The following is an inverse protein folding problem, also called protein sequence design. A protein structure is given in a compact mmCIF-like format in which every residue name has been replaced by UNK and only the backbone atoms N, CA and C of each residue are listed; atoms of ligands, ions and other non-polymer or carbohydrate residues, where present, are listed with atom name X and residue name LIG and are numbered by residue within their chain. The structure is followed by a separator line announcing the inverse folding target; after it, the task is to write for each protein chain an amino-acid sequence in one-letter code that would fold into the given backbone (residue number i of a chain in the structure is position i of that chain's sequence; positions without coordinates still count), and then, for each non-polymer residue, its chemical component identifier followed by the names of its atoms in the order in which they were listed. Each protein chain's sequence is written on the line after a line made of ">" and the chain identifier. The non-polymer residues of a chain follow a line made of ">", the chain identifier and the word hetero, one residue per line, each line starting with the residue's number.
data_IF_899564522264
#
_entry.id   IF_899564522264
#
_cell.length_a   1.000
_cell.length_b   1.000
_cell.length_c   1.000
_cell.angle_alpha   90.00
_cell.angle_beta   90.00
_cell.angle_gamma   90.00
#
_symmetry.space_group_name_H-M   'P 1'
#
loop_
_entity.id
_entity.type
_entity.pdbx_description
1 polymer ?
#
# COMPACT_ATOMS: atom_id res chain seq x y z
N UNK A 1 15.27 -6.86 9.83
CA UNK A 1 14.62 -6.38 9.64
C UNK A 1 14.03 -4.66 9.35
N UNK A 2 14.43 -3.95 10.57
CA UNK A 2 14.52 -2.72 10.91
C UNK A 2 15.43 -2.18 9.45
N UNK A 3 16.49 -2.74 9.17
CA UNK A 3 17.26 -2.41 8.19
C UNK A 3 16.89 -1.90 6.63
N UNK A 4 15.84 -2.32 6.66
CA UNK A 4 14.62 -2.77 5.46
C UNK A 4 13.92 -1.26 5.51
N UNK A 5 13.75 -0.37 6.85
CA UNK A 5 12.89 0.60 7.04
C UNK A 5 13.67 1.74 6.85
N UNK A 6 13.30 3.04 6.04
CA UNK A 6 14.16 4.02 5.79
C UNK A 6 12.34 5.04 6.07
N UNK A 7 12.60 6.06 7.50
CA UNK A 7 11.57 7.04 7.52
C UNK A 7 11.82 8.31 6.91
N UNK A 8 11.32 8.90 6.01
CA UNK A 8 11.41 10.00 5.25
C UNK A 8 10.26 10.88 5.94
N UNK A 9 10.38 12.38 5.05
CA UNK A 9 9.42 13.28 5.42
C UNK A 9 7.97 13.04 5.12
N UNK A 10 6.67 12.81 6.21
CA UNK A 10 5.71 13.07 5.70
C UNK A 10 4.96 13.61 5.15
N UNK A 11 4.08 13.15 4.36
CA UNK A 11 2.79 13.58 3.55
C UNK A 11 2.42 15.16 3.58
N UNK A 12 2.39 16.02 3.12
CA UNK A 12 1.50 17.51 3.72
C UNK A 12 0.30 17.05 3.38
N UNK A 13 -0.43 17.03 4.27
CA UNK A 13 -1.87 16.73 4.79
C UNK A 13 -2.11 15.21 4.75
N UNK A 14 -1.26 14.54 5.65
CA UNK A 14 -1.63 13.51 6.04
C UNK A 14 -2.60 13.45 6.67
N UNK A 15 -3.83 12.95 6.69
CA UNK A 15 -4.85 12.66 7.89
C UNK A 15 -3.96 10.95 8.61
N UNK A 16 -4.48 11.33 9.83
CA UNK A 16 -3.27 10.03 10.60
C UNK A 16 -4.49 8.89 11.00
N UNK A 17 -5.75 9.48 10.41
CA UNK A 17 -6.68 8.28 11.19
C UNK A 17 -7.73 8.33 10.22
N UNK A 18 -7.91 7.02 9.38
CA UNK A 18 -9.52 6.34 8.86
C UNK A 18 -10.48 5.72 9.76
N UNK A 19 -11.45 5.50 9.92
CA UNK A 19 -11.94 4.41 10.32
C UNK A 19 -13.72 4.73 9.77
N UNK A 20 -14.42 3.29 9.24
CA UNK A 20 -15.58 3.72 9.22
C UNK A 20 -16.56 2.82 9.82
N UNK A 21 -17.61 3.30 10.16
CA UNK A 21 -18.52 2.05 10.49
C UNK A 21 -19.51 1.46 9.64
N UNK A 22 -19.21 -0.01 9.67
CA UNK A 22 -19.51 -0.74 8.73
C UNK A 22 -20.98 -1.29 9.04
N UNK A 23 -21.67 -0.91 10.10
CA UNK A 23 -23.29 -1.61 10.87
C UNK A 23 -23.70 -1.52 9.86
N UNK A 24 -23.82 -0.61 9.13
CA UNK A 24 -25.43 -0.09 8.28
C UNK A 24 -25.12 -1.80 7.10
N UNK A 25 -24.07 -2.15 6.44
CA UNK A 25 -23.95 -2.88 5.57
C UNK A 25 -24.37 -4.07 6.14
N UNK A 26 -23.81 -4.55 7.71
CA UNK A 26 -23.53 -5.59 7.81
C UNK A 26 -25.01 -5.83 8.51
N UNK A 27 -26.41 -4.96 8.78
CA UNK A 27 -27.23 -5.28 8.67
C UNK A 27 -28.09 -5.21 7.37
N UNK A 28 -27.65 -5.77 6.71
CA UNK A 28 -28.17 -6.21 5.23
C UNK A 28 -27.02 -7.62 5.23
N UNK A 29 -26.84 -8.28 5.93
CA UNK A 29 -25.82 -9.11 5.76
C UNK A 29 -24.76 -9.50 5.01
N UNK A 30 -24.31 -8.48 4.81
CA UNK A 30 -22.73 -8.57 4.27
C UNK A 30 -21.62 -8.48 5.42
N UNK A 31 -20.75 -9.45 5.16
CA UNK A 31 -19.54 -9.51 5.99
C UNK A 31 -18.42 -9.47 5.22
N UNK A 32 -17.21 -9.39 5.64
CA UNK A 32 -16.22 -9.37 5.29
C UNK A 32 -15.28 -11.02 4.85
N UNK A 33 -15.73 -11.69 3.78
CA UNK A 33 -15.33 -12.75 3.81
C UNK A 33 -13.76 -13.21 3.96
N UNK A 34 -12.51 -12.71 4.26
CA UNK A 34 -11.28 -12.38 4.36
C UNK A 34 -10.58 -11.14 5.33
N UNK A 35 -10.43 -11.88 6.14
CA UNK A 35 -9.28 -11.32 7.16
C UNK A 35 -7.81 -10.51 6.91
N UNK A 36 -7.53 -9.28 7.62
CA UNK A 36 -6.75 -8.66 6.79
C UNK A 36 -5.48 -9.40 6.97
N UNK A 37 -5.20 -10.54 7.83
CA UNK A 37 -3.85 -11.13 7.77
C UNK A 37 -3.52 -12.21 6.17
N UNK A 38 -4.94 -12.81 6.14
CA UNK A 38 -4.70 -13.84 5.34
C UNK A 38 -5.23 -13.31 4.07
N UNK A 39 -5.46 -11.76 4.11
CA UNK A 39 -6.09 -11.35 2.52
C UNK A 39 -4.46 -10.19 2.32
N UNK A 40 -3.68 -10.09 3.32
CA UNK A 40 -1.82 -9.48 3.03
C UNK A 40 -1.81 -10.37 3.15
N UNK A 41 -1.22 -11.90 3.61
CA UNK A 41 -0.27 -12.50 3.30
C UNK A 41 -0.62 -13.54 1.60
N UNK A 42 -2.40 -13.36 1.17
CA UNK A 42 -2.63 -13.73 -0.20
C UNK A 42 -1.90 -12.96 -1.73
N UNK A 43 -2.49 -11.34 -0.96
CA UNK A 43 -1.61 -10.33 -1.52
C UNK A 43 -0.08 -10.36 -2.12
N UNK A 44 0.46 -10.97 -1.01
CA UNK A 44 1.77 -10.77 -0.86
C UNK A 44 2.13 -12.05 -2.33
N UNK A 45 1.53 -13.36 -1.94
CA UNK A 45 1.93 -14.54 -3.04
C UNK A 45 1.23 -13.66 -4.12
N UNK A 46 0.36 -13.37 -4.35
CA UNK A 46 0.15 -13.18 -5.88
C UNK A 46 0.97 -11.74 -6.44
N UNK A 47 1.67 -10.61 -5.58
CA UNK A 47 2.63 -9.97 -6.58
C UNK A 47 3.60 -11.10 -6.74
N UNK A 48 4.20 -11.88 -6.03
CA UNK A 48 5.13 -12.83 -6.38
C UNK A 48 4.83 -13.62 -7.73
N UNK A 49 3.82 -14.32 -7.60
CA UNK A 49 3.46 -15.34 -9.05
C UNK A 49 2.93 -14.70 -9.71
N UNK A 50 2.94 -13.49 -9.61
CA UNK A 50 2.22 -12.43 -10.89
C UNK A 50 3.39 -11.51 -11.29
N UNK A 51 4.57 -11.69 -11.39
CA UNK A 51 5.48 -10.72 -11.59
C UNK A 51 5.51 -10.18 -13.26
N UNK A 52 5.44 -10.56 -14.14
CA UNK A 52 5.32 -10.85 -15.23
C UNK A 52 3.73 -9.48 -16.07
N UNK A 53 2.75 -9.61 -14.91
CA UNK A 53 1.75 -8.80 -14.90
C UNK A 53 2.32 -7.21 -14.56
N UNK A 54 3.01 -7.13 -13.34
CA UNK A 54 3.11 -5.69 -12.87
C UNK A 54 4.35 -5.23 -13.52
N UNK A 55 5.43 -5.92 -13.91
CA UNK A 55 6.66 -5.24 -14.45
C UNK A 55 6.70 -5.11 -15.56
N UNK A 56 5.31 -5.20 -16.73
CA UNK A 56 4.40 -4.22 -18.27
C UNK A 56 4.28 -3.34 -17.08
N UNK A 57 3.55 -2.85 -16.38
CA UNK A 57 2.88 -1.78 -15.87
C UNK A 57 3.89 -0.62 -15.15
N UNK A 58 5.44 -0.98 -14.79
CA UNK A 58 6.22 -0.19 -14.58
C UNK A 58 7.09 0.38 -15.76
N UNK A 59 6.61 1.33 -16.16
CA UNK A 59 6.85 2.36 -17.26
C UNK A 59 8.24 3.39 -16.88
N UNK A 60 8.35 3.82 -18.11
CA UNK A 60 9.73 4.89 -17.61
C UNK A 60 8.92 6.35 -16.76
N UNK A 61 7.79 6.12 -17.41
CA UNK A 61 6.96 7.19 -16.60
C UNK A 61 6.59 7.39 -15.16
N UNK A 62 6.35 5.80 -14.73
CA UNK A 62 6.17 5.07 -13.60
C UNK A 62 8.01 5.77 -12.93
N UNK A 63 9.02 5.35 -13.39
CA UNK A 63 9.97 5.89 -13.08
C UNK A 63 10.24 7.00 -12.42
N UNK A 64 10.01 7.66 -13.63
CA UNK A 64 9.95 9.49 -13.65
C UNK A 64 8.69 10.48 -12.50
N UNK A 65 7.96 9.47 -12.20
CA UNK A 65 7.22 9.90 -11.26
C UNK A 65 7.84 9.25 -9.66
N UNK A 66 8.24 7.99 -9.91
CA UNK A 66 9.03 7.59 -8.68
C UNK A 66 10.04 8.65 -8.05
N UNK A 67 10.83 8.92 -8.85
CA UNK A 67 12.02 9.66 -8.74
C UNK A 67 11.51 11.18 -8.07
N UNK A 68 10.93 12.00 -8.63
CA UNK A 68 10.13 13.21 -8.49
C UNK A 68 9.43 13.15 -7.61
N UNK A 69 8.76 12.76 -6.29
CA UNK A 69 8.31 12.09 -5.77
C UNK A 69 8.97 11.19 -4.26
N UNK A 70 9.80 11.17 -4.21
CA UNK A 70 10.88 10.19 -3.26
C UNK A 70 12.15 10.67 -3.36
N UNK A 71 12.70 10.60 -4.64
CA UNK A 71 14.17 10.72 -4.62
C UNK A 71 15.12 11.77 -3.68
N UNK A 72 13.55 12.98 -3.49
CA UNK A 72 13.91 14.17 -2.97
C UNK A 72 13.40 14.13 -1.77
N UNK A 73 12.62 13.11 -1.24
CA UNK A 73 12.16 13.01 0.12
C UNK A 73 13.69 12.94 0.74
N UNK A 74 13.27 13.52 1.85
CA UNK A 74 14.57 13.60 3.00
C UNK A 74 14.69 12.29 3.90
N UNK A 75 15.16 11.34 4.06
CA UNK A 75 15.82 10.54 5.41
C UNK A 75 15.95 11.58 6.09
N UNK A 76 14.57 10.47 7.31
CA UNK A 76 14.48 11.26 8.45
C UNK A 76 16.00 10.15 9.88
N UNK A 77 16.93 10.57 10.27
CA UNK A 77 17.53 9.86 10.83
C UNK A 77 17.20 9.42 11.99
#
# INVERSE_FOLDING_TARGET
>A
PSELLHFVTDRQGHDRRYSLDSSKARSLGWQPEVDFESGLRETIRWYRDNRAWWEQLRSDEFDEYYQANYAARQRLG
#
